data_IF_008029947181
#
_entry.id   IF_008029947181
#
_cell.length_a   1.000
_cell.length_b   1.000
_cell.length_c   1.000
_cell.angle_alpha   90.00
_cell.angle_beta   90.00
_cell.angle_gamma   90.00
#
_symmetry.space_group_name_H-M   'P 1'
#
loop_
_entity.id
_entity.type
_entity.pdbx_description
1 polymer ?
#
# COMPACT_ATOMS: atom_id res chain seq x y z
N UNK A 1 35.95 -31.40 35.17
CA UNK A 1 34.97 -29.73 35.28
C UNK A 1 35.62 -28.96 34.66
N UNK A 2 35.53 -28.42 33.49
CA UNK A 2 35.99 -27.46 32.78
C UNK A 2 34.86 -26.32 32.54
N UNK A 3 35.24 -25.06 33.20
CA UNK A 3 34.44 -23.89 33.41
C UNK A 3 34.57 -23.53 31.87
N UNK A 4 33.67 -23.54 30.87
CA UNK A 4 33.20 -22.76 29.71
C UNK A 4 33.20 -21.59 30.67
N UNK A 5 34.13 -20.69 29.79
CA UNK A 5 33.79 -19.03 30.04
C UNK A 5 32.45 -18.88 29.66
N UNK A 6 31.95 -18.01 30.58
CA UNK A 6 30.97 -17.06 29.86
C UNK A 6 30.99 -16.15 28.72
N UNK A 7 30.43 -16.16 28.07
CA UNK A 7 30.32 -15.34 27.07
C UNK A 7 30.47 -14.19 27.46
N UNK A 8 31.37 -13.18 27.49
CA UNK A 8 30.83 -11.75 27.90
C UNK A 8 30.65 -11.26 26.88
N UNK A 9 29.27 -10.84 27.21
CA UNK A 9 28.13 -9.71 25.79
C UNK A 9 28.95 -8.92 25.37
N UNK A 10 29.65 -9.41 24.06
CA UNK A 10 30.32 -8.50 22.97
C UNK A 10 29.37 -7.12 23.08
N UNK A 11 30.42 -5.73 22.57
CA UNK A 11 29.26 -4.12 23.02
C UNK A 11 28.61 -4.27 21.83
N UNK A 12 27.37 -4.03 21.44
CA UNK A 12 26.21 -3.97 20.72
C UNK A 12 27.10 -3.64 18.99
N UNK A 13 28.15 -2.24 19.31
CA UNK A 13 28.35 -2.01 17.89
C UNK A 13 29.51 -2.93 17.36
N UNK A 14 29.90 -3.72 18.21
CA UNK A 14 30.92 -5.00 17.41
C UNK A 14 29.98 -5.93 16.94
N UNK A 15 28.86 -6.10 17.77
CA UNK A 15 27.73 -7.48 17.02
C UNK A 15 26.77 -6.82 16.14
N UNK A 16 26.82 -5.18 15.56
CA UNK A 16 25.79 -4.81 14.50
C UNK A 16 27.24 -5.63 13.50
N UNK A 17 28.32 -4.67 13.79
CA UNK A 17 29.37 -5.06 12.38
C UNK A 17 29.36 -6.50 11.90
N UNK A 18 29.70 -7.02 13.11
CA UNK A 18 29.80 -8.58 12.58
C UNK A 18 28.49 -9.04 11.58
N UNK A 19 27.55 -8.75 11.76
CA UNK A 19 26.13 -9.17 10.94
C UNK A 19 26.21 -8.21 9.62
N UNK A 20 26.61 -7.36 9.53
CA UNK A 20 27.07 -6.30 8.47
C UNK A 20 28.12 -6.81 7.40
N UNK A 21 29.14 -6.99 8.31
CA UNK A 21 30.32 -7.97 7.26
C UNK A 21 29.81 -9.45 6.84
N UNK A 22 28.75 -9.99 7.72
CA UNK A 22 28.54 -11.20 7.06
C UNK A 22 27.18 -10.82 6.05
N UNK A 23 26.94 -10.04 5.87
CA UNK A 23 25.82 -9.42 4.94
C UNK A 23 23.97 -9.87 5.42
N UNK A 24 24.40 -10.27 7.07
CA UNK A 24 23.21 -10.54 7.59
C UNK A 24 22.53 -9.36 7.87
N UNK A 25 21.38 -8.70 7.14
CA UNK A 25 21.30 -7.69 7.57
C UNK A 25 19.72 -7.95 8.13
N UNK A 26 18.97 -8.96 8.63
CA UNK A 26 18.05 -9.22 8.78
C UNK A 26 18.67 -9.32 10.99
N UNK A 27 19.57 -9.98 11.26
CA UNK A 27 20.05 -10.42 12.48
C UNK A 27 20.20 -8.85 13.19
N UNK A 28 20.83 -7.91 12.16
CA UNK A 28 21.47 -6.86 12.01
C UNK A 28 20.32 -5.64 12.39
N UNK A 29 19.32 -6.18 11.69
CA UNK A 29 18.21 -4.98 11.73
C UNK A 29 17.22 -5.67 13.40
N UNK A 30 17.43 -6.91 13.31
CA UNK A 30 16.62 -7.30 14.44
C UNK A 30 17.45 -6.72 16.08
N UNK A 31 19.09 -6.68 16.23
CA UNK A 31 19.87 -5.90 16.99
C UNK A 31 19.35 -4.01 16.99
N UNK A 32 18.58 -3.40 16.32
CA UNK A 32 18.58 -2.25 16.45
C UNK A 32 19.73 -1.63 15.76
N UNK A 33 19.72 -1.91 14.03
CA UNK A 33 20.94 -1.17 13.50
C UNK A 33 20.18 0.14 12.82
N UNK A 34 19.15 0.45 12.80
CA UNK A 34 18.31 1.43 12.12
C UNK A 34 18.43 2.63 13.26
N UNK A 35 17.86 2.01 14.99
CA UNK A 35 18.04 2.81 15.47
C UNK A 35 19.76 3.04 16.10
N UNK A 36 20.98 2.60 16.17
CA UNK A 36 21.96 2.99 16.14
C UNK A 36 22.52 4.25 16.10
N UNK A 37 23.23 4.73 17.05
CA UNK A 37 23.12 6.24 16.87
C UNK A 37 24.80 5.77 17.21
N UNK A 38 26.28 6.50 16.04
CA UNK A 38 27.35 6.31 15.98
C UNK A 38 28.34 7.39 17.41
N UNK A 39 28.72 6.62 18.08
CA UNK A 39 29.79 7.54 19.12
C UNK A 39 31.20 7.30 18.83
N UNK A 40 31.50 8.77 18.49
CA UNK A 40 33.16 7.69 18.24
C UNK A 40 34.45 7.24 19.64
N UNK A 41 33.43 6.51 20.41
CA UNK A 41 34.29 5.93 21.73
C UNK A 41 34.23 4.63 20.49
N UNK A 42 33.04 4.09 19.66
CA UNK A 42 33.24 2.77 19.08
C UNK A 42 33.70 2.50 18.62
N UNK A 43 34.85 3.52 17.66
CA UNK A 43 36.09 3.19 17.01
C UNK A 43 37.12 2.86 17.57
N UNK A 44 36.79 3.22 18.86
CA UNK A 44 38.26 2.34 19.93
C UNK A 44 37.89 1.73 20.68
N UNK A 45 36.43 0.48 20.58
CA UNK A 45 36.42 -0.54 21.23
C UNK A 45 37.41 -1.60 20.56
N UNK A 46 37.53 -1.54 19.21
CA UNK A 46 38.38 -2.75 18.66
C UNK A 46 39.59 -1.82 17.79
N UNK A 47 41.07 -2.49 18.12
CA UNK A 47 41.61 -1.80 17.27
C UNK A 47 42.03 -2.64 15.83
N UNK A 48 40.75 -3.42 15.42
CA UNK A 48 41.08 -4.33 14.26
C UNK A 48 40.05 -3.60 13.20
N UNK A 49 39.27 -2.67 14.07
CA UNK A 49 38.17 -2.04 13.49
C UNK A 49 37.91 -0.73 13.75
N UNK A 50 38.78 0.33 12.83
CA UNK A 50 39.38 1.97 13.27
C UNK A 50 38.16 2.57 12.26
N UNK A 51 36.86 2.01 11.92
CA UNK A 51 35.90 2.46 11.08
C UNK A 51 34.63 1.81 11.68
N UNK A 52 34.14 1.27 12.28
CA UNK A 52 32.81 0.54 12.48
C UNK A 52 31.71 1.51 12.37
N UNK A 53 32.33 2.51 13.24
CA UNK A 53 30.85 3.52 13.00
C UNK A 53 30.65 4.09 11.77
N UNK A 54 31.46 4.19 10.73
CA UNK A 54 31.21 4.35 9.09
C UNK A 54 30.43 3.50 8.22
N UNK A 55 30.83 2.15 8.42
CA UNK A 55 30.36 1.20 7.98
C UNK A 55 29.15 0.81 7.92
N UNK A 56 28.45 1.14 9.59
CA UNK A 56 27.35 0.63 10.55
C UNK A 56 26.54 2.09 9.32
N UNK A 57 27.18 3.00 9.46
CA UNK A 57 26.31 4.85 9.23
C UNK A 57 26.43 4.33 7.27
N UNK A 58 27.15 3.80 6.90
CA UNK A 58 26.74 3.25 4.89
C UNK A 58 25.64 2.35 5.07
N UNK A 59 25.58 1.52 6.18
CA UNK A 59 24.79 0.13 5.68
C UNK A 59 23.07 0.99 6.08
N UNK A 60 23.15 1.39 7.27
CA UNK A 60 21.96 2.49 7.31
C UNK A 60 21.41 3.00 6.51
N UNK A 61 22.40 3.83 5.32
CA UNK A 61 22.31 4.49 4.49
C UNK A 61 21.80 4.14 2.96
N UNK A 62 22.44 2.84 3.08
CA UNK A 62 21.97 1.65 1.81
C UNK A 62 20.76 1.33 2.22
N UNK A 63 20.53 0.55 3.54
CA UNK A 63 18.98 0.26 3.76
C UNK A 63 17.92 1.93 3.15
N UNK A 64 18.20 2.79 3.57
CA UNK A 64 17.31 3.65 3.48
C UNK A 64 17.05 4.06 1.85
N UNK A 65 17.99 3.91 0.99
CA UNK A 65 18.04 4.32 -0.05
C UNK A 65 17.25 3.31 -0.88
N UNK A 66 17.48 1.61 -0.41
CA UNK A 66 16.61 0.26 -0.79
C UNK A 66 15.16 0.50 -0.67
N UNK A 67 14.50 1.39 0.66
CA UNK A 67 13.02 1.65 0.90
C UNK A 67 12.36 2.73 0.39
N UNK A 68 13.71 4.04 -0.10
CA UNK A 68 13.01 4.75 -0.73
C UNK A 68 12.56 4.54 -2.15
N UNK A 69 14.30 3.59 -3.19
CA UNK A 69 13.58 3.07 -4.42
C UNK A 69 12.74 1.92 -4.51
N UNK A 70 12.37 1.40 -3.18
CA UNK A 70 10.79 0.57 -3.00
C UNK A 70 9.44 1.32 -3.32
N UNK A 71 9.36 2.31 -2.44
CA UNK A 71 8.62 3.38 -2.62
C UNK A 71 8.09 4.42 -3.65
N UNK A 72 9.17 4.74 -4.17
CA UNK A 72 9.09 4.96 -5.57
C UNK A 72 8.20 4.23 -6.59
N UNK A 73 8.63 2.88 -6.60
CA UNK A 73 8.04 1.66 -7.63
C UNK A 73 7.03 1.57 -7.07
N UNK A 74 6.57 1.13 -5.53
CA UNK A 74 5.03 1.36 -5.68
C UNK A 74 4.20 2.54 -5.83
N UNK A 75 4.80 3.20 -5.65
CA UNK A 75 4.21 4.83 -5.96
C UNK A 75 3.54 5.00 -7.53
N UNK A 76 4.81 4.45 -8.25
CA UNK A 76 4.52 4.15 -9.77
C UNK A 76 3.55 3.43 -10.37
N UNK A 77 3.88 2.23 -9.59
CA UNK A 77 2.86 0.83 -9.94
C UNK A 77 1.54 1.13 -9.67
N UNK A 78 0.76 1.92 -8.62
CA UNK A 78 -0.56 2.59 -8.08
C UNK A 78 -0.64 3.34 -8.87
N UNK A 79 0.00 4.72 -9.91
CA UNK A 79 -0.51 5.08 -10.63
C UNK A 79 -0.93 4.47 -12.29
N UNK A 80 -0.08 3.44 -12.43
CA UNK A 80 -0.13 2.42 -13.67
C UNK A 80 -1.58 1.94 -13.58
N UNK A 81 -1.53 1.56 -12.45
CA UNK A 81 -3.08 0.92 -12.28
C UNK A 81 -4.74 1.69 -12.12
N UNK A 82 -4.22 2.69 -11.74
CA UNK A 82 -5.35 4.26 -11.55
C UNK A 82 -6.14 4.18 -13.71
N UNK A 83 -4.68 3.96 -14.57
CA UNK A 83 -4.67 4.81 -15.69
C UNK A 83 -5.58 3.40 -16.58
N UNK A 84 -5.00 2.10 -15.70
CA UNK A 84 -5.64 0.81 -16.71
C UNK A 84 -6.63 0.89 -16.27
N UNK A 85 -7.53 0.89 -14.89
CA UNK A 85 -8.79 0.65 -14.49
C UNK A 85 -9.89 1.91 -15.43
N UNK A 86 -9.03 3.31 -15.67
CA UNK A 86 -9.97 3.98 -16.27
C UNK A 86 -9.98 3.78 -17.72
N UNK A 87 -8.94 3.55 -18.39
CA UNK A 87 -8.84 2.47 -19.78
C UNK A 87 -9.73 1.49 -19.70
N UNK A 88 -9.83 0.44 -19.11
CA UNK A 88 -10.87 -0.38 -18.99
C UNK A 88 -11.78 0.40 -18.53
N UNK A 89 -12.78 0.86 -17.48
CA UNK A 89 -13.92 1.66 -17.80
C UNK A 89 -14.57 2.53 -18.96
N UNK A 90 -13.45 3.25 -19.68
CA UNK A 90 -14.05 3.70 -20.95
C UNK A 90 -13.67 2.09 -22.10
N UNK A 91 -13.43 1.02 -22.16
CA UNK A 91 -13.43 0.20 -22.59
C UNK A 91 -15.11 -0.64 -22.27
N UNK A 92 -15.21 -0.83 -21.46
CA UNK A 92 -16.97 -1.32 -20.84
C UNK A 92 -17.82 -0.37 -21.32
N UNK A 93 -18.70 -1.24 -22.30
CA UNK A 93 -19.65 -0.61 -22.75
C UNK A 93 -20.66 -0.50 -21.45
N UNK A 94 -21.63 0.84 -21.90
CA UNK A 94 -22.07 1.56 -20.70
C UNK A 94 -22.94 0.17 -20.95
N UNK A 95 -23.61 -0.63 -19.33
CA UNK A 95 -24.02 -1.58 -19.37
C UNK A 95 -26.00 -0.82 -19.46
N UNK A 96 -26.41 -1.71 -20.62
CA UNK A 96 -27.27 -1.25 -21.92
C UNK A 96 -28.52 -1.19 -20.83
N UNK A 97 -28.57 0.56 -20.47
CA UNK A 97 -30.01 1.11 -19.76
C UNK A 97 -31.10 0.34 -20.23
N UNK A 98 -31.47 -0.92 -19.34
CA UNK A 98 -32.47 -1.54 -19.28
C UNK A 98 -33.38 -0.54 -20.26
N UNK A 99 -34.15 -0.41 -21.78
CA UNK A 99 -34.79 -0.11 -22.33
C UNK A 99 -35.92 0.33 -21.42
N UNK A 100 -36.56 2.02 -20.99
CA UNK A 100 -37.73 1.68 -19.67
C UNK A 100 -38.74 0.93 -20.54
N UNK A 101 -38.97 0.22 -19.73
CA UNK A 101 -40.58 -0.89 -20.19
C UNK A 101 -41.58 0.39 -20.25
N UNK A 102 -42.36 -0.03 -21.92
CA UNK A 102 -43.31 1.21 -22.08
C UNK A 102 -43.96 1.10 -21.23
N UNK A 103 -44.48 2.15 -20.34
CA UNK A 103 -45.24 2.22 -18.76
C UNK A 103 -46.67 2.28 -19.66
N UNK A 104 -47.15 0.72 -19.78
CA UNK A 104 -48.06 0.71 -19.67
C UNK A 104 -49.17 1.03 -18.44
N UNK A 105 -49.85 1.71 -18.66
CA UNK A 105 -51.09 2.45 -17.62
C UNK A 105 -51.68 1.43 -17.25
N UNK A 106 -51.57 0.82 -15.71
CA UNK A 106 -52.20 0.39 -15.31
C UNK A 106 -53.98 0.24 -16.21
N UNK A 107 -54.59 -1.11 -16.33
CA UNK A 107 -55.60 -1.79 -17.24
C UNK A 107 -56.61 -0.65 -16.25
N UNK A 108 -56.91 -0.44 -15.17
CA UNK A 108 -57.68 0.39 -14.09
C UNK A 108 -57.42 1.91 -14.62
N UNK A 109 -56.59 2.59 -14.71
CA UNK A 109 -56.35 3.78 -15.02
C UNK A 109 -57.03 4.15 -16.70
N UNK A 110 -56.25 3.14 -17.53
CA UNK A 110 -56.88 3.66 -18.60
C UNK A 110 -59.05 3.19 -18.80
N UNK A 111 -59.15 2.71 -17.95
CA UNK A 111 -60.67 2.11 -17.80
C UNK A 111 -61.06 3.93 -17.39
N UNK A 112 -60.58 4.03 -15.93
CA UNK A 112 -61.23 5.57 -16.07
C UNK A 112 -61.28 6.86 -16.79
N UNK A 113 -60.02 6.68 -17.36
CA UNK A 113 -59.81 7.90 -18.55
C UNK A 113 -61.09 7.60 -19.59
N UNK A 114 -61.13 6.51 -20.03
CA UNK A 114 -62.25 6.31 -21.28
C UNK A 114 -63.76 6.56 -21.00
N UNK A 115 -64.18 6.20 -19.80
CA UNK A 115 -64.98 6.74 -19.13
C UNK A 115 -65.49 8.20 -18.79
N UNK A 116 -63.67 8.64 -18.35
CA UNK A 116 -64.13 10.22 -18.00
C UNK A 116 -64.37 11.03 -19.75
N UNK A 117 -63.47 10.48 -20.50
CA UNK A 117 -64.16 11.21 -21.57
C UNK A 117 -65.32 11.01 -22.19
N UNK A 118 -65.81 9.51 -21.93
CA UNK A 118 -66.93 9.30 -22.48
C UNK A 118 -68.18 10.27 -21.56
N UNK A 119 -67.86 10.64 -20.94
CA UNK A 119 -68.46 11.16 -19.65
C UNK A 119 -68.89 12.88 -20.72
N UNK A 120 -67.81 13.33 -20.83
CA UNK A 120 -67.29 14.93 -21.58
C UNK A 120 -67.54 14.84 -22.94
N UNK A 121 -68.04 13.72 -23.74
CA UNK A 121 -68.66 13.35 -24.68
C UNK A 121 -70.45 13.50 -24.54
N UNK A 122 -70.65 13.11 -24.08
CA UNK A 122 -72.21 12.77 -23.26
C UNK A 122 -72.76 14.29 -22.94
N UNK A 123 -72.29 14.98 -22.28
CA UNK A 123 -72.42 16.45 -21.52
C UNK A 123 -72.60 17.06 -22.90
N UNK A 124 -71.92 17.13 -23.91
CA UNK A 124 -71.94 17.83 -25.40
C UNK A 124 -72.69 17.77 -26.27
N UNK A 125 -74.29 17.51 -25.79
CA UNK A 125 -75.21 17.25 -27.02
C UNK A 125 -76.87 17.64 -26.45
N UNK A 126 -77.73 18.04 -26.91
CA UNK A 126 -78.03 19.52 -26.38
C UNK A 126 -79.09 19.10 -24.80
#
# INVERSE_FOLDING_TARGET
>A
MTSDPIPVPRPLPLQLFGCVQADDLDSALALGLMEYLPDPRDDALDPACPQLSAVLLAAQQRLRDAWAARERYRARAARLQRRAAEREARRTPAPATSQPAVATLPPLVAAILARAKAKAAGEAQP
#
